data_IF_934033857892
#
_entry.id   IF_934033857892
#
_cell.length_a   1.000
_cell.length_b   1.000
_cell.length_c   1.000
_cell.angle_alpha   90.00
_cell.angle_beta   90.00
_cell.angle_gamma   90.00
#
_symmetry.space_group_name_H-M   'P 1'
#
loop_
_entity.id
_entity.type
_entity.pdbx_description
1 polymer ?
#
# COMPACT_ATOMS: atom_id res chain seq x y z
N UNK A 1 27.45 15.31 -30.98
CA UNK A 1 28.56 15.22 -29.89
C UNK A 1 28.39 15.03 -28.25
N UNK A 2 29.15 13.53 -28.03
CA UNK A 2 28.81 12.64 -26.50
C UNK A 2 29.75 13.68 -26.01
N UNK A 3 29.27 14.39 -25.18
CA UNK A 3 29.63 14.85 -23.80
C UNK A 3 30.84 14.29 -23.16
N UNK A 4 32.08 14.34 -22.80
CA UNK A 4 32.84 13.35 -22.06
C UNK A 4 32.78 12.38 -20.86
N UNK A 5 31.86 11.77 -20.58
CA UNK A 5 31.60 11.19 -19.14
C UNK A 5 32.49 11.08 -18.18
N UNK A 6 32.16 12.36 -17.30
CA UNK A 6 32.75 12.40 -16.35
C UNK A 6 33.11 11.63 -15.08
N UNK A 7 34.24 11.35 -14.64
CA UNK A 7 34.28 10.05 -13.88
C UNK A 7 33.72 10.39 -12.33
N UNK A 8 32.36 9.78 -12.37
CA UNK A 8 32.27 10.29 -11.08
C UNK A 8 32.32 9.60 -9.84
N UNK A 9 32.36 10.40 -8.84
CA UNK A 9 33.41 10.35 -7.38
C UNK A 9 32.66 9.27 -6.44
N UNK A 10 33.75 8.42 -5.75
CA UNK A 10 33.35 7.78 -4.97
C UNK A 10 32.37 8.05 -3.25
N UNK A 11 32.23 9.93 -3.81
CA UNK A 11 31.08 10.11 -3.12
C UNK A 11 29.63 10.50 -3.57
N UNK A 12 29.72 10.29 -4.76
CA UNK A 12 28.58 10.10 -5.60
C UNK A 12 27.72 9.18 -5.97
N UNK A 13 28.62 7.78 -5.31
CA UNK A 13 28.38 6.69 -4.91
C UNK A 13 27.49 6.35 -3.73
N UNK A 14 28.22 6.87 -2.81
CA UNK A 14 27.84 6.87 -1.10
C UNK A 14 26.22 7.73 -1.39
N UNK A 15 26.05 8.65 -2.03
CA UNK A 15 25.03 9.28 -1.38
C UNK A 15 23.93 8.74 -2.40
N UNK A 16 24.10 7.07 -3.19
CA UNK A 16 22.78 6.54 -3.75
C UNK A 16 22.29 7.46 -5.30
N UNK A 17 23.03 6.78 -5.85
CA UNK A 17 22.62 7.15 -7.57
C UNK A 17 21.45 6.75 -7.82
N UNK A 18 20.80 8.15 -8.06
CA UNK A 18 19.38 8.18 -8.76
C UNK A 18 19.25 6.74 -9.73
N UNK A 19 18.21 6.09 -9.60
CA UNK A 19 18.22 4.93 -10.72
C UNK A 19 19.18 3.49 -10.42
N UNK A 20 19.94 3.60 -9.82
CA UNK A 20 20.17 2.13 -9.16
C UNK A 20 20.03 1.05 -8.72
N UNK A 21 18.53 1.45 -7.99
CA UNK A 21 17.49 0.27 -7.98
C UNK A 21 16.52 -0.09 -8.82
N UNK A 22 16.35 0.61 -9.91
CA UNK A 22 15.26 0.40 -10.48
C UNK A 22 15.97 0.16 -12.43
N UNK A 23 16.44 -0.66 -12.73
CA UNK A 23 16.88 -0.85 -13.82
C UNK A 23 16.30 -0.43 -14.95
N UNK A 24 14.74 -0.89 -15.00
CA UNK A 24 13.64 -0.59 -16.22
C UNK A 24 13.06 1.18 -15.79
N UNK A 25 13.31 2.44 -15.00
CA UNK A 25 13.15 3.48 -14.59
C UNK A 25 12.88 4.26 -15.94
N UNK A 26 13.53 4.27 -16.86
CA UNK A 26 13.83 4.87 -18.17
C UNK A 26 13.45 4.53 -19.29
N UNK A 27 13.13 2.81 -19.23
CA UNK A 27 12.45 2.50 -20.63
C UNK A 27 11.14 1.30 -20.60
N UNK A 28 9.87 2.08 -20.15
CA UNK A 28 8.81 1.09 -19.45
C UNK A 28 8.87 1.18 -18.23
N UNK A 29 9.63 1.62 -17.10
CA UNK A 29 9.65 1.88 -15.74
C UNK A 29 8.10 1.95 -15.27
N UNK A 30 7.61 0.98 -14.43
CA UNK A 30 6.45 1.13 -13.76
C UNK A 30 6.06 2.62 -13.21
N UNK A 31 5.37 3.52 -13.61
CA UNK A 31 5.04 4.28 -13.11
C UNK A 31 4.49 4.21 -11.32
N UNK A 32 5.06 4.94 -10.53
CA UNK A 32 4.96 5.10 -9.16
C UNK A 32 3.48 4.25 -8.62
N UNK A 33 3.35 3.05 -7.61
CA UNK A 33 3.00 2.39 -7.55
C UNK A 33 1.65 2.74 -6.82
N UNK A 34 1.22 4.29 -7.27
CA UNK A 34 -0.34 4.81 -6.58
C UNK A 34 -1.60 4.25 -7.29
N UNK A 35 -1.55 3.75 -8.57
CA UNK A 35 -2.89 2.84 -8.85
C UNK A 35 -3.13 1.69 -8.18
N UNK A 36 -2.16 0.81 -7.74
CA UNK A 36 -2.21 -0.14 -6.84
C UNK A 36 -2.71 -0.17 -5.45
N UNK A 37 -1.91 0.83 -4.93
CA UNK A 37 -2.32 1.53 -3.38
C UNK A 37 -3.52 2.37 -3.77
N UNK A 38 -3.94 3.00 -4.33
CA UNK A 38 -5.60 3.55 -4.19
C UNK A 38 -6.45 2.27 -4.23
N UNK A 39 -5.73 0.91 -5.07
CA UNK A 39 -7.46 0.18 -5.40
C UNK A 39 -6.80 -0.38 -3.63
N UNK A 40 -5.85 -1.08 -3.19
CA UNK A 40 -5.78 -1.14 -1.80
C UNK A 40 -6.65 -0.43 -0.93
N UNK A 41 -6.28 0.92 -0.52
CA UNK A 41 -6.80 1.58 0.44
C UNK A 41 -8.68 0.94 -0.07
N UNK A 42 -9.15 1.48 -1.39
CA UNK A 42 -10.18 1.27 -1.81
C UNK A 42 -10.97 -0.37 -0.95
N UNK A 43 -10.65 -0.96 -1.59
CA UNK A 43 -10.62 -2.62 -0.97
C UNK A 43 -10.84 -2.74 0.18
N UNK A 44 -9.56 -2.12 0.69
CA UNK A 44 -9.87 -1.97 2.16
C UNK A 44 -11.06 -1.56 2.79
N UNK A 45 -11.34 -0.17 2.41
CA UNK A 45 -12.60 0.43 3.07
C UNK A 45 -13.70 -0.04 2.94
N UNK A 46 -13.49 -0.33 1.49
CA UNK A 46 -15.12 -1.23 1.28
C UNK A 46 -15.14 -2.63 1.72
N UNK A 47 -14.19 -3.39 2.14
CA UNK A 47 -14.33 -4.96 3.27
C UNK A 47 -14.34 -4.16 4.36
N UNK A 48 -13.85 -3.71 4.90
CA UNK A 48 -14.16 -2.99 6.37
C UNK A 48 -15.62 -2.39 6.55
N UNK A 49 -16.07 -1.58 5.65
CA UNK A 49 -17.26 -1.47 5.69
C UNK A 49 -18.25 -2.19 5.82
N UNK A 50 -18.57 -3.24 5.09
CA UNK A 50 -19.66 -4.91 4.48
C UNK A 50 -19.31 -5.23 5.58
N UNK A 51 -18.17 -5.92 5.86
CA UNK A 51 -17.66 -6.60 7.34
C UNK A 51 -18.30 -6.24 8.43
N UNK A 52 -18.23 -5.19 8.85
CA UNK A 52 -18.83 -4.13 10.04
C UNK A 52 -20.16 -4.19 9.89
N UNK A 53 -20.68 -3.69 8.52
CA UNK A 53 -22.58 -3.98 8.64
C UNK A 53 -22.87 -5.03 8.83
N UNK A 54 -22.24 -6.42 7.75
CA UNK A 54 -22.90 -7.60 8.27
C UNK A 54 -23.04 -8.36 9.42
N UNK A 55 -21.76 -8.21 10.48
CA UNK A 55 -21.23 -8.63 11.43
C UNK A 55 -22.13 -7.81 12.41
N UNK A 56 -22.17 -6.86 12.52
CA UNK A 56 -23.85 -6.23 13.28
C UNK A 56 -25.27 -6.57 13.20
N UNK A 57 -25.32 -6.61 11.37
CA UNK A 57 -26.60 -6.73 11.12
C UNK A 57 -26.82 -8.90 11.35
N UNK A 58 -25.63 -9.44 11.58
CA UNK A 58 -25.90 -11.04 11.67
C UNK A 58 -25.77 -11.22 13.13
N UNK A 59 -25.58 -10.35 14.34
CA UNK A 59 -25.55 -10.29 15.70
C UNK A 59 -26.96 -9.33 15.83
N UNK A 60 -28.06 -9.29 14.80
CA UNK A 60 -29.14 -9.25 15.11
C UNK A 60 -29.87 -10.33 14.97
N UNK A 61 -29.27 -11.60 14.47
CA UNK A 61 -30.29 -12.72 14.65
C UNK A 61 -29.77 -13.59 15.86
N UNK A 62 -30.80 -15.07 15.98
CA UNK A 62 -30.44 -15.65 16.80
C UNK A 62 -29.86 -16.66 16.53
N UNK A 63 -28.70 -16.35 15.58
CA UNK A 63 -28.03 -17.08 14.88
C UNK A 63 -26.70 -17.75 16.00
N UNK A 64 -25.78 -18.75 15.82
CA UNK A 64 -24.33 -18.95 16.14
C UNK A 64 -23.72 -17.67 16.27
N UNK A 65 -23.07 -16.87 16.54
CA UNK A 65 -22.04 -15.82 16.83
C UNK A 65 -21.02 -15.95 15.93
N UNK A 66 -20.45 -16.94 15.65
CA UNK A 66 -18.97 -17.42 15.32
C UNK A 66 -18.99 -17.00 13.58
N UNK A 67 -19.98 -16.88 12.53
CA UNK A 67 -19.81 -15.95 11.60
C UNK A 67 -19.52 -14.14 12.16
N UNK A 68 -20.05 -13.51 13.26
CA UNK A 68 -20.32 -11.98 13.22
C UNK A 68 -18.67 -11.86 14.03
N UNK A 69 -17.90 -12.68 14.89
CA UNK A 69 -16.55 -13.04 15.21
C UNK A 69 -15.84 -12.87 13.38
N UNK A 70 -15.56 -14.05 12.68
CA UNK A 70 -14.93 -14.00 11.60
C UNK A 70 -14.86 -12.49 10.70
N UNK A 71 -16.12 -11.78 11.06
CA UNK A 71 -16.55 -10.58 10.03
C UNK A 71 -15.76 -9.62 10.63
N UNK A 72 -16.17 -9.60 12.67
CA UNK A 72 -15.07 -9.06 12.94
C UNK A 72 -13.56 -9.06 12.86
N UNK A 73 -13.00 -9.68 12.41
CA UNK A 73 -11.43 -10.20 12.68
C UNK A 73 -11.37 -10.01 11.23
N UNK A 74 -12.48 -9.81 10.14
CA UNK A 74 -11.79 -9.14 8.91
C UNK A 74 -11.87 -7.65 9.00
N UNK A 75 -12.72 -7.14 9.26
CA UNK A 75 -12.83 -5.85 9.86
C UNK A 75 -11.39 -5.10 10.28
N UNK A 76 -10.95 -5.91 11.41
CA UNK A 76 -9.72 -5.45 12.29
C UNK A 76 -8.75 -5.34 11.08
N UNK A 77 -8.44 -6.79 10.56
CA UNK A 77 -7.63 -6.93 9.14
C UNK A 77 -7.66 -5.61 8.51
N UNK A 78 -8.70 -5.10 7.76
CA UNK A 78 -9.05 -3.94 6.87
C UNK A 78 -8.53 -2.94 7.32
N UNK A 79 -8.90 -2.55 9.27
CA UNK A 79 -8.27 -1.61 9.84
C UNK A 79 -7.11 -1.23 9.70
N UNK A 80 -5.97 -2.45 9.94
CA UNK A 80 -4.69 -2.67 10.29
C UNK A 80 -4.12 -1.70 8.69
N UNK A 81 -4.33 -2.29 7.41
CA UNK A 81 -4.02 -2.07 6.15
C UNK A 81 -3.92 -0.80 5.77
N UNK A 82 -5.63 -0.23 6.36
CA UNK A 82 -5.90 1.54 6.07
C UNK A 82 -4.34 2.03 7.00
N UNK A 83 -3.85 1.73 8.25
CA UNK A 83 -3.41 2.09 8.96
C UNK A 83 -1.87 2.06 8.73
N UNK A 84 -1.43 0.95 7.71
CA UNK A 84 -0.23 0.62 7.22
C UNK A 84 0.18 1.68 6.19
N UNK A 85 -1.14 1.58 5.45
CA UNK A 85 -1.32 2.58 4.16
C UNK A 85 -1.04 4.02 4.61
N UNK A 86 -1.75 4.48 5.33
CA UNK A 86 -1.71 5.69 6.21
C UNK A 86 -0.68 6.23 6.58
N UNK A 87 0.30 5.54 7.53
CA UNK A 87 1.16 5.21 8.47
C UNK A 87 2.50 5.60 7.14
N UNK A 88 2.20 4.97 6.04
CA UNK A 88 3.09 4.83 4.71
C UNK A 88 2.84 6.41 3.93
N UNK A 89 2.19 6.34 4.16
CA UNK A 89 1.45 8.10 3.08
C UNK A 89 2.29 9.10 4.02
N UNK A 90 1.52 9.17 5.47
CA UNK A 90 2.27 9.80 6.07
C UNK A 90 3.77 10.50 6.37
N UNK A 91 4.65 9.29 6.15
CA UNK A 91 5.86 9.24 6.01
C UNK A 91 6.78 9.66 5.04
N UNK A 92 5.95 10.15 3.42
CA UNK A 92 6.10 10.97 2.74
C UNK A 92 6.92 9.42 1.87
N UNK A 93 7.43 8.46 1.98
CA UNK A 93 7.51 7.43 0.92
C UNK A 93 6.56 8.03 -0.55
N UNK A 94 7.18 8.60 -1.73
CA UNK A 94 6.79 8.46 -2.67
C UNK A 94 5.85 7.10 -3.59
N UNK A 95 4.69 6.90 -3.12
CA UNK A 95 4.20 5.83 -4.08
C UNK A 95 4.54 5.51 -5.27
#
# INVERSE_FOLDING_TARGET
MSEPRRRRTREDYARGLPDHHDPTAGIGGARPARSALTLRMVLAAFGLVVCTALGFLWLATDLPAWPAVVLFVLAAVALVDLGVIARRKARGEPG
#
